data_IF_398192939040
#
_entry.id   IF_398192939040
#
_cell.length_a   1.000
_cell.length_b   1.000
_cell.length_c   1.000
_cell.angle_alpha   90.00
_cell.angle_beta   90.00
_cell.angle_gamma   90.00
#
_symmetry.space_group_name_H-M   'P 1'
#
loop_
_entity.id
_entity.type
_entity.pdbx_description
1 polymer ?
#
# COMPACT_ATOMS: atom_id res chain seq x y z
N UNK A 1 -38.93 -32.46 -9.40
CA UNK A 1 -38.34 -31.08 -9.20
C UNK A 1 -39.15 -30.34 -9.92
N UNK A 2 -39.54 -29.08 -9.29
CA UNK A 2 -40.18 -28.15 -10.30
C UNK A 2 -38.79 -26.86 -10.42
N UNK A 3 -38.54 -26.64 -11.76
CA UNK A 3 -37.04 -25.56 -11.71
C UNK A 3 -37.13 -24.81 -10.63
N UNK A 4 -37.74 -23.98 -9.97
CA UNK A 4 -38.28 -23.05 -8.59
C UNK A 4 -37.69 -23.86 -7.53
N UNK A 5 -37.55 -24.96 -7.38
CA UNK A 5 -37.13 -26.04 -6.21
C UNK A 5 -35.57 -26.10 -6.52
N UNK A 6 -34.84 -25.87 -7.30
CA UNK A 6 -33.81 -25.96 -7.83
C UNK A 6 -32.92 -24.36 -8.06
N UNK A 7 -33.79 -23.77 -8.82
CA UNK A 7 -33.36 -22.57 -8.18
C UNK A 7 -33.29 -21.24 -7.07
N UNK A 8 -34.45 -21.32 -6.25
CA UNK A 8 -34.42 -20.68 -5.12
C UNK A 8 -32.90 -21.18 -4.23
N UNK A 9 -32.62 -22.37 -3.79
CA UNK A 9 -31.40 -22.47 -3.10
C UNK A 9 -30.42 -21.66 -3.73
N UNK A 10 -30.29 -21.61 -5.23
CA UNK A 10 -28.76 -21.35 -5.55
C UNK A 10 -29.02 -19.96 -5.06
N UNK A 11 -29.63 -19.49 -5.75
CA UNK A 11 -30.46 -18.05 -5.60
C UNK A 11 -29.83 -17.35 -4.26
N UNK A 12 -30.61 -17.98 -3.05
CA UNK A 12 -29.97 -17.92 -1.61
C UNK A 12 -28.93 -17.94 -1.03
N UNK A 13 -27.73 -18.94 -1.64
CA UNK A 13 -26.56 -18.84 -1.64
C UNK A 13 -25.62 -17.86 -2.53
N UNK A 14 -26.03 -18.18 -2.99
CA UNK A 14 -25.41 -16.40 -3.85
C UNK A 14 -25.57 -14.99 -2.95
N UNK A 15 -26.93 -15.17 -3.26
CA UNK A 15 -27.38 -13.74 -2.20
C UNK A 15 -27.05 -14.06 -0.87
N UNK A 16 -26.59 -15.32 -0.04
CA UNK A 16 -25.84 -14.59 1.22
C UNK A 16 -24.17 -14.63 1.00
N UNK A 17 -23.75 -15.20 0.00
CA UNK A 17 -22.50 -15.01 -0.15
C UNK A 17 -21.91 -13.95 -0.45
N UNK A 18 -23.02 -12.98 -1.48
CA UNK A 18 -23.12 -11.39 -1.90
C UNK A 18 -23.29 -10.56 -0.45
N UNK A 19 -23.60 -10.89 0.16
CA UNK A 19 -24.18 -10.16 1.84
C UNK A 19 -22.99 -9.89 2.63
N UNK A 20 -22.33 -11.55 2.37
CA UNK A 20 -21.23 -11.24 3.52
C UNK A 20 -20.14 -10.55 3.07
N UNK A 21 -20.21 -10.63 1.26
CA UNK A 21 -19.27 -9.18 0.91
C UNK A 21 -19.58 -8.21 1.02
N UNK A 22 -20.61 -8.04 1.05
CA UNK A 22 -21.03 -6.20 1.19
C UNK A 22 -20.85 -6.02 2.86
N UNK A 23 -21.43 -6.79 3.17
CA UNK A 23 -20.58 -7.09 5.39
C UNK A 23 -19.52 -7.00 5.24
N UNK A 24 -18.52 -7.74 5.02
CA UNK A 24 -17.11 -7.24 4.72
C UNK A 24 -16.47 -5.57 4.24
N UNK A 25 -17.06 -5.54 3.58
CA UNK A 25 -16.57 -4.17 2.94
C UNK A 25 -17.42 -3.29 3.13
N UNK A 26 -18.64 -2.78 3.58
CA UNK A 26 -18.95 -1.70 3.76
C UNK A 26 -20.00 -1.91 5.43
N UNK A 27 -19.47 -2.56 5.99
CA UNK A 27 -20.10 -2.61 6.93
C UNK A 27 -21.52 -1.87 8.01
N UNK A 28 -20.78 -0.91 8.46
CA UNK A 28 -21.68 -0.01 8.61
C UNK A 28 -23.02 0.56 7.86
N UNK A 29 -22.80 0.21 6.38
CA UNK A 29 -23.78 1.07 6.04
C UNK A 29 -24.90 -0.60 5.30
N UNK A 30 -24.42 -1.47 5.67
CA UNK A 30 -25.07 -3.04 5.67
C UNK A 30 -25.74 -3.05 6.61
N UNK A 31 -25.47 -3.00 7.80
CA UNK A 31 -25.93 -2.92 8.73
C UNK A 31 -26.88 -1.60 8.71
N UNK A 32 -26.75 -0.69 8.61
CA UNK A 32 -27.69 0.17 8.82
C UNK A 32 -29.13 0.01 7.86
N UNK A 33 -28.84 -0.48 6.63
CA UNK A 33 -29.55 -0.88 5.57
C UNK A 33 -30.68 -2.13 5.83
N UNK A 34 -29.57 -2.77 6.68
CA UNK A 34 -30.51 -4.76 6.89
C UNK A 34 -31.14 -4.19 8.45
N UNK A 35 -31.26 -3.16 9.29
CA UNK A 35 -31.83 -2.38 10.45
C UNK A 35 -33.05 -1.82 9.51
N UNK A 36 -32.82 -0.69 8.86
CA UNK A 36 -33.90 -0.34 8.11
C UNK A 36 -35.32 -0.95 7.74
N UNK A 37 -34.71 -2.06 6.55
CA UNK A 37 -35.45 -3.13 6.78
C UNK A 37 -36.44 -3.71 7.27
N UNK A 38 -35.33 -4.06 8.68
CA UNK A 38 -35.70 -5.04 9.72
C UNK A 38 -37.25 -4.20 10.66
N UNK A 39 -36.69 -2.39 10.75
CA UNK A 39 -37.58 -2.07 11.11
C UNK A 39 -39.00 -1.67 10.83
N UNK A 40 -38.62 -1.25 9.06
CA UNK A 40 -39.69 -1.14 8.33
C UNK A 40 -41.05 -2.49 8.93
N UNK A 41 -40.23 -3.55 8.48
CA UNK A 41 -41.59 -4.89 8.59
C UNK A 41 -41.58 -5.26 9.74
N UNK A 42 -41.11 -5.01 10.69
CA UNK A 42 -41.71 -4.84 12.36
C UNK A 42 -42.75 -4.52 12.38
N UNK A 43 -43.24 -3.13 11.33
CA UNK A 43 -44.65 -2.82 11.63
C UNK A 43 -45.48 -3.42 10.89
N UNK A 44 -45.14 -4.43 10.31
CA UNK A 44 -46.30 -5.50 9.37
C UNK A 44 -46.55 -6.21 10.03
N UNK A 45 -44.68 -7.20 10.58
CA UNK A 45 -44.89 -8.36 11.31
C UNK A 45 -44.85 -8.19 12.87
N UNK A 46 -45.43 -8.23 13.81
CA UNK A 46 -45.17 -8.13 15.16
C UNK A 46 -44.20 -9.40 15.42
N UNK A 47 -43.52 -9.16 16.73
CA UNK A 47 -42.14 -9.96 17.31
C UNK A 47 -43.14 -11.28 18.03
N UNK A 48 -44.47 -12.02 17.78
CA UNK A 48 -45.20 -12.51 18.29
C UNK A 48 -45.25 -13.85 17.51
N UNK A 49 -45.60 -15.27 18.13
CA UNK A 49 -46.06 -16.49 17.44
C UNK A 49 -45.74 -17.15 16.16
N UNK A 50 -45.53 -17.24 14.91
CA UNK A 50 -45.15 -17.93 14.45
C UNK A 50 -43.85 -16.80 13.75
N UNK A 51 -44.13 -15.98 13.54
CA UNK A 51 -43.50 -14.50 13.27
C UNK A 51 -41.86 -14.57 13.92
N UNK A 52 -41.80 -15.29 15.24
CA UNK A 52 -40.56 -15.05 16.14
C UNK A 52 -39.82 -16.01 15.84
N UNK A 53 -40.17 -17.48 14.70
CA UNK A 53 -39.44 -17.96 14.28
C UNK A 53 -38.68 -17.28 12.95
N UNK A 54 -38.89 -16.67 12.43
CA UNK A 54 -38.48 -15.76 11.03
C UNK A 54 -37.72 -14.64 11.15
N UNK A 55 -37.86 -13.79 12.14
CA UNK A 55 -36.94 -13.11 13.12
C UNK A 55 -35.53 -13.99 13.42
N UNK A 56 -35.98 -14.58 14.04
CA UNK A 56 -35.12 -16.10 14.72
C UNK A 56 -33.74 -16.52 13.27
N UNK A 57 -34.85 -16.45 12.26
CA UNK A 57 -33.70 -16.99 11.10
C UNK A 57 -33.51 -15.83 10.31
N UNK A 58 -33.54 -14.80 10.54
CA UNK A 58 -33.37 -13.77 10.04
C UNK A 58 -32.18 -13.15 10.64
N UNK A 59 -32.25 -12.91 12.12
CA UNK A 59 -31.00 -12.71 13.04
C UNK A 59 -30.28 -14.13 12.49
N UNK A 60 -30.00 -15.34 12.76
CA UNK A 60 -29.34 -16.10 12.23
C UNK A 60 -28.60 -15.86 11.28
N UNK A 61 -29.34 -15.34 9.95
CA UNK A 61 -28.44 -15.45 8.82
C UNK A 61 -27.60 -14.23 9.20
N UNK A 62 -27.97 -13.00 9.53
CA UNK A 62 -26.93 -12.12 9.97
C UNK A 62 -26.09 -12.12 10.82
N UNK A 63 -26.19 -12.86 11.90
CA UNK A 63 -25.09 -13.42 12.62
C UNK A 63 -24.11 -14.12 11.72
N UNK A 64 -24.86 -14.98 11.32
CA UNK A 64 -23.65 -16.28 10.25
C UNK A 64 -22.90 -15.65 10.01
N UNK A 65 -23.74 -14.45 8.50
CA UNK A 65 -22.85 -13.65 7.79
C UNK A 65 -21.51 -12.57 8.19
N UNK A 66 -21.77 -11.93 9.48
CA UNK A 66 -21.22 -11.27 10.42
C UNK A 66 -20.05 -12.08 10.88
N UNK A 67 -20.20 -13.07 11.12
CA UNK A 67 -18.97 -14.18 11.36
C UNK A 67 -18.29 -14.72 9.98
N UNK A 68 -18.98 -14.58 9.26
CA UNK A 68 -18.10 -15.33 7.97
C UNK A 68 -17.22 -13.80 7.36
N UNK A 69 -18.25 -12.83 7.38
CA UNK A 69 -17.36 -11.81 7.22
C UNK A 69 -16.40 -10.94 8.03
N UNK A 70 -16.63 -11.54 9.57
CA UNK A 70 -15.47 -11.43 10.56
C UNK A 70 -14.59 -12.46 9.68
N UNK A 71 -14.36 -13.92 9.55
CA UNK A 71 -13.48 -14.35 9.16
C UNK A 71 -12.74 -13.74 7.98
N UNK A 72 -13.57 -13.46 7.05
CA UNK A 72 -12.95 -12.85 6.34
C UNK A 72 -12.06 -11.87 6.02
N UNK A 73 -12.46 -10.66 7.06
CA UNK A 73 -11.74 -9.32 7.68
C UNK A 73 -10.39 -10.33 8.71
N UNK A 74 -10.24 -11.39 8.89
CA UNK A 74 -9.46 -11.66 9.59
C UNK A 74 -8.58 -12.39 9.11
N UNK A 75 -8.67 -12.80 7.46
CA UNK A 75 -8.09 -13.09 6.76
C UNK A 75 -7.17 -12.20 5.91
N UNK A 76 -7.83 -11.13 5.70
CA UNK A 76 -7.40 -9.87 5.55
C UNK A 76 -6.08 -9.40 6.63
N UNK A 77 -6.43 -9.62 8.23
CA UNK A 77 -5.84 -9.19 8.91
C UNK A 77 -4.87 -10.12 9.16
N UNK A 78 -5.12 -10.90 9.35
CA UNK A 78 -4.35 -12.58 9.69
C UNK A 78 -2.73 -12.73 9.09
N UNK A 79 -2.32 -11.56 8.62
CA UNK A 79 -0.68 -11.69 8.14
C UNK A 79 0.11 -11.32 9.04
N UNK A 80 -0.28 -11.30 10.97
CA UNK A 80 0.69 -10.59 11.42
C UNK A 80 0.19 -12.01 13.07
N UNK A 81 1.39 -12.85 12.88
CA UNK A 81 1.10 -13.61 14.22
C UNK A 81 2.15 -12.78 15.84
N UNK A 82 1.53 -12.79 16.93
CA UNK A 82 1.96 -12.25 18.23
C UNK A 82 3.38 -12.35 18.47
N UNK A 83 4.13 -12.12 17.88
CA UNK A 83 5.92 -12.13 18.28
C UNK A 83 5.99 -11.01 18.95
N UNK A 84 5.62 -9.88 18.41
CA UNK A 84 5.90 -7.89 18.59
C UNK A 84 6.07 -7.77 20.25
N UNK A 85 5.38 -8.93 21.20
CA UNK A 85 5.60 -8.51 22.70
C UNK A 85 6.38 -9.20 23.68
N UNK A 86 7.31 -9.88 22.73
CA UNK A 86 8.78 -10.67 23.72
C UNK A 86 9.81 -10.18 23.33
N UNK A 87 9.95 -9.01 21.71
CA UNK A 87 10.76 -8.17 21.54
C UNK A 87 11.42 -6.83 22.08
N UNK A 88 10.84 -6.43 22.74
CA UNK A 88 10.52 -5.10 23.32
C UNK A 88 11.25 -4.86 24.44
N UNK A 89 11.43 -5.85 25.20
CA UNK A 89 12.44 -5.89 26.53
C UNK A 89 13.53 -6.21 26.35
N UNK A 90 14.19 -6.62 25.15
CA UNK A 90 15.56 -6.87 25.12
C UNK A 90 16.58 -5.56 24.38
N UNK A 91 16.07 -4.64 23.44
CA UNK A 91 16.28 -3.68 23.15
C UNK A 91 16.73 -2.59 23.91
N UNK A 92 16.46 -2.32 25.14
CA UNK A 92 16.89 -1.02 25.70
C UNK A 92 17.99 -1.53 26.66
N UNK A 93 18.86 -2.76 26.73
CA UNK A 93 19.96 -3.07 27.36
C UNK A 93 21.24 -3.12 26.89
N UNK A 94 20.74 -3.10 25.21
CA UNK A 94 22.44 -2.83 24.56
C UNK A 94 22.72 -1.66 24.03
N UNK A 95 21.73 -0.31 24.34
CA UNK A 95 22.32 1.36 23.81
C UNK A 95 23.03 1.94 24.16
N UNK A 96 22.92 0.88 25.96
CA UNK A 96 24.13 2.49 26.74
C UNK A 96 25.58 1.48 26.77
N UNK A 97 25.96 0.31 26.32
CA UNK A 97 27.23 0.09 26.12
C UNK A 97 28.17 0.29 25.00
N UNK A 98 27.58 0.92 23.55
CA UNK A 98 28.57 1.70 22.67
C UNK A 98 28.94 2.63 22.64
N UNK A 99 28.09 3.93 23.24
CA UNK A 99 28.46 5.14 23.18
C UNK A 99 29.63 5.74 24.14
N UNK A 100 30.04 4.76 25.18
CA UNK A 100 31.10 5.11 26.09
C UNK A 100 32.73 4.30 25.20
N UNK A 101 32.44 4.13 24.36
CA UNK A 101 33.67 3.58 23.97
C UNK A 101 34.83 4.48 22.74
N UNK A 102 33.48 5.40 21.67
CA UNK A 102 34.15 6.29 20.74
C UNK A 102 34.76 7.57 21.26
N UNK A 103 34.23 8.20 22.40
CA UNK A 103 34.66 8.94 22.73
C UNK A 103 36.32 9.33 22.83
N UNK A 104 37.12 7.91 23.27
CA UNK A 104 38.71 8.13 24.18
C UNK A 104 39.09 7.39 23.13
N UNK A 105 39.09 7.34 21.08
CA UNK A 105 40.38 7.07 20.58
C UNK A 105 40.52 8.38 19.54
N UNK A 106 40.17 9.72 19.77
CA UNK A 106 40.23 11.00 18.93
C UNK A 106 41.19 11.64 19.38
N UNK A 107 41.78 11.51 20.32
CA UNK A 107 43.12 12.76 20.71
C UNK A 107 43.99 12.25 20.97
N UNK A 108 44.57 10.52 20.28
CA UNK A 108 45.81 10.47 20.58
C UNK A 108 46.29 9.59 19.47
N UNK A 109 46.11 11.00 17.96
CA UNK A 109 46.70 10.19 16.48
C UNK A 109 46.93 11.39 15.45
N UNK A 110 46.94 12.70 16.18
CA UNK A 110 47.58 14.11 15.60
C UNK A 110 49.33 14.06 16.00
N UNK A 111 50.23 13.39 15.08
CA UNK A 111 51.79 13.37 14.85
C UNK A 111 52.14 12.27 14.47
N UNK A 112 52.25 12.26 12.93
CA UNK A 112 53.36 11.81 12.38
C UNK A 112 53.16 11.65 11.03
N UNK A 113 54.09 12.10 10.09
CA UNK A 113 53.65 10.88 8.76
C UNK A 113 53.12 12.13 7.73
N UNK A 114 53.56 12.75 6.77
CA UNK A 114 54.16 13.01 5.83
C UNK A 114 54.52 12.05 4.44
N UNK A 115 54.10 11.49 3.86
CA UNK A 115 55.03 11.22 2.71
C UNK A 115 54.45 10.35 1.33
N UNK A 116 54.36 10.55 0.28
CA UNK A 116 53.58 9.86 -1.26
C UNK A 116 52.51 10.34 -1.13
N UNK A 117 52.32 10.97 -2.27
CA UNK A 117 51.36 10.73 -3.34
C UNK A 117 51.55 10.22 -4.57
N UNK A 118 50.96 9.30 -4.59
CA UNK A 118 50.61 8.62 -6.41
C UNK A 118 50.47 9.32 -7.37
N UNK A 119 50.47 9.64 -8.61
CA UNK A 119 49.82 10.12 -9.70
C UNK A 119 48.76 9.85 -10.27
N UNK A 120 48.14 10.56 -10.97
CA UNK A 120 46.61 10.66 -11.28
C UNK A 120 46.60 10.02 -13.12
N UNK A 121 47.61 8.78 -13.10
CA UNK A 121 47.50 8.05 -14.24
C UNK A 121 46.65 6.71 -14.67
N UNK A 122 46.60 6.25 -13.49
CA UNK A 122 46.04 4.77 -13.95
C UNK A 122 44.57 4.16 -13.60
N UNK A 123 43.59 5.56 -13.51
CA UNK A 123 42.24 5.13 -13.24
C UNK A 123 41.55 5.44 -14.63
N UNK A 124 41.79 5.12 -15.48
CA UNK A 124 41.32 5.17 -16.80
C UNK A 124 40.66 3.89 -17.52
N UNK A 125 41.48 3.10 -17.08
CA UNK A 125 41.55 2.32 -18.56
C UNK A 125 40.41 1.02 -17.53
N UNK A 126 38.92 1.34 -16.55
CA UNK A 126 38.29 0.50 -16.07
C UNK A 126 37.06 0.88 -16.82
N UNK A 127 36.80 1.41 -18.00
CA UNK A 127 35.49 1.90 -18.98
C UNK A 127 34.78 0.94 -19.71
N UNK A 128 34.10 -0.02 -19.38
CA UNK A 128 32.86 -1.01 -19.89
C UNK A 128 31.86 -1.33 -18.87
N UNK A 129 30.70 -0.96 -19.46
CA UNK A 129 29.62 -1.31 -18.76
C UNK A 129 29.57 -0.05 -17.31
N UNK A 130 28.78 0.76 -18.29
CA UNK A 130 28.35 2.03 -17.24
C UNK A 130 26.55 1.49 -17.64
N UNK A 131 25.46 1.15 -16.42
CA UNK A 131 24.19 1.92 -16.75
C UNK A 131 24.22 3.45 -17.36
N UNK A 132 22.98 3.97 -18.01
CA UNK A 132 22.73 5.00 -18.14
C UNK A 132 22.89 6.53 -17.33
N UNK A 133 23.62 6.76 -17.40
CA UNK A 133 23.91 8.44 -16.49
C UNK A 133 22.68 9.02 -16.09
N UNK A 134 21.97 8.98 -14.94
CA UNK A 134 20.63 9.61 -15.00
C UNK A 134 20.59 11.09 -15.31
N UNK A 135 19.84 12.38 -16.51
CA UNK A 135 19.49 13.29 -16.58
C UNK A 135 18.67 14.25 -15.36
N UNK A 136 19.49 14.94 -14.30
CA UNK A 136 18.90 15.38 -13.51
C UNK A 136 18.72 15.00 -12.44
N UNK A 137 19.26 15.43 -11.13
CA UNK A 137 19.20 15.00 -9.55
C UNK A 137 17.66 15.19 -9.16
N UNK A 138 16.94 15.84 -9.81
CA UNK A 138 15.59 15.97 -9.05
C UNK A 138 14.52 15.12 -9.95
N UNK A 139 13.73 14.20 -9.62
CA UNK A 139 12.68 13.39 -10.20
C UNK A 139 11.63 14.35 -11.07
N UNK A 140 11.40 14.14 -11.61
CA UNK A 140 10.27 15.11 -12.93
C UNK A 140 8.51 14.49 -12.35
N UNK A 141 8.16 13.54 -11.77
CA UNK A 141 7.45 13.05 -11.52
C UNK A 141 7.28 11.91 -10.12
N UNK A 142 6.26 12.13 -9.44
CA UNK A 142 6.38 11.70 -7.87
C UNK A 142 4.86 10.27 -8.34
N UNK A 143 5.53 8.81 -8.24
CA UNK A 143 4.39 8.17 -8.36
C UNK A 143 3.60 7.71 -7.25
N UNK A 144 2.62 7.87 -6.57
CA UNK A 144 1.68 6.77 -5.30
C UNK A 144 1.57 5.20 -6.40
N UNK A 145 2.46 4.63 -5.44
CA UNK A 145 3.02 3.22 -6.11
C UNK A 145 2.22 2.12 -5.58
N UNK A 146 1.66 2.89 -4.15
CA UNK A 146 0.34 1.59 -3.60
C UNK A 146 -0.53 1.97 -4.00
N UNK A 147 -1.40 3.20 -4.62
CA UNK A 147 -2.59 3.48 -5.35
C UNK A 147 -2.17 2.93 -6.96
N UNK A 148 -1.28 3.24 -7.50
CA UNK A 148 -0.97 2.78 -9.03
C UNK A 148 -1.25 1.26 -8.69
N UNK A 149 -0.56 0.58 -8.00
CA UNK A 149 -0.45 -1.02 -8.13
C UNK A 149 -1.77 -1.24 -8.02
N UNK A 150 -3.32 -0.62 -7.37
CA UNK A 150 -4.30 -1.33 -8.16
C UNK A 150 -5.28 -0.56 -8.98
N UNK A 151 -4.64 -0.25 -9.82
CA UNK A 151 -5.63 0.13 -10.85
C UNK A 151 -6.23 -0.36 -11.63
N UNK A 152 -5.44 -1.75 -11.83
CA UNK A 152 -6.36 -2.95 -12.96
C UNK A 152 -7.11 -3.58 -11.44
N UNK A 153 -7.61 -2.91 -10.31
CA UNK A 153 -8.96 -4.10 -9.55
C UNK A 153 -7.99 -4.80 -8.07
N UNK A 154 -6.91 -5.05 -8.57
CA UNK A 154 -5.92 -6.09 -7.56
C UNK A 154 -4.66 -5.41 -7.40
N UNK A 155 -4.11 -5.48 -5.91
CA UNK A 155 -2.64 -5.14 -5.94
C UNK A 155 -2.03 -6.06 -6.93
N UNK A 156 -1.08 -5.41 -8.11
CA UNK A 156 -0.10 -5.88 -8.78
C UNK A 156 1.39 -4.80 -9.07
N UNK A 157 2.35 -5.56 -9.25
CA UNK A 157 3.91 -4.66 -9.08
C UNK A 157 3.78 -4.91 -10.29
N UNK A 158 3.34 -5.18 -11.81
CA UNK A 158 3.15 -5.27 -13.08
C UNK A 158 2.26 -4.26 -13.33
N UNK A 159 1.45 -3.94 -12.85
CA UNK A 159 0.61 -2.61 -13.41
C UNK A 159 1.36 -1.70 -13.02
N UNK A 160 2.02 -0.87 -11.88
CA UNK A 160 2.87 -0.22 -11.53
C UNK A 160 4.81 -0.34 -12.23
N UNK A 161 5.13 -1.29 -12.70
CA UNK A 161 5.99 -1.18 -13.63
C UNK A 161 5.69 -0.74 -14.96
N UNK A 162 4.83 -1.06 -15.43
CA UNK A 162 4.29 -0.82 -16.50
C UNK A 162 3.72 1.08 -17.14
N UNK A 163 3.23 1.49 -15.37
CA UNK A 163 3.17 2.77 -15.25
C UNK A 163 4.65 3.24 -15.26
N UNK A 164 5.80 3.23 -14.44
CA UNK A 164 6.92 3.59 -14.18
C UNK A 164 7.39 2.91 -15.66
N UNK A 165 7.05 2.55 -16.98
CA UNK A 165 7.99 2.32 -18.15
C UNK A 165 7.43 3.54 -19.25
N UNK A 166 6.33 3.30 -18.78
CA UNK A 166 5.49 4.76 -19.78
C UNK A 166 6.30 6.12 -19.19
N UNK A 167 6.55 6.26 -18.10
CA UNK A 167 6.62 7.82 -17.57
C UNK A 167 8.32 7.41 -18.26
N UNK A 168 9.10 6.91 -18.09
CA UNK A 168 10.79 6.77 -18.47
C UNK A 168 10.42 6.90 -20.11
N UNK A 169 9.44 6.01 -20.88
CA UNK A 169 9.67 6.62 -22.10
C UNK A 169 9.19 7.77 -22.49
N UNK A 170 8.43 8.61 -22.00
CA UNK A 170 8.31 9.98 -21.97
C UNK A 170 9.78 10.68 -21.36
N UNK A 171 10.77 10.01 -21.27
CA UNK A 171 12.33 10.88 -20.52
C UNK A 171 11.47 11.74 -19.48
N UNK A 172 10.98 10.94 -18.68
CA UNK A 172 10.29 11.46 -17.15
C UNK A 172 11.07 10.52 -16.33
N UNK A 173 11.83 11.18 -14.92
CA UNK A 173 12.27 10.80 -14.03
C UNK A 173 11.36 10.51 -13.30
N UNK A 174 11.36 9.06 -12.91
CA UNK A 174 9.55 8.60 -11.65
C UNK A 174 10.47 8.39 -10.60
N UNK A 175 9.54 9.19 -9.62
CA UNK A 175 10.36 8.70 -7.81
C UNK A 175 8.75 7.90 -7.51
N UNK A 176 9.11 6.93 -6.96
CA UNK A 176 8.00 6.08 -6.34
C UNK A 176 7.56 6.18 -4.81
N UNK A 177 6.62 6.18 -4.30
CA UNK A 177 6.35 5.84 -2.81
C UNK A 177 5.56 4.97 -2.65
N UNK A 178 6.12 4.12 -1.71
CA UNK A 178 5.21 2.75 -1.32
C UNK A 178 4.77 3.23 0.13
N UNK A 179 3.95 2.76 0.23
CA UNK A 179 3.20 2.47 2.28
C UNK A 179 4.28 0.97 2.94
N UNK A 180 4.26 0.97 3.80
CA UNK A 180 4.75 -0.19 4.40
C UNK A 180 4.07 -1.43 4.38
N UNK A 181 2.72 -1.24 4.07
CA UNK A 181 1.84 -2.37 3.40
C UNK A 181 1.79 -2.33 1.99
N UNK A 182 2.46 -1.98 1.38
CA UNK A 182 2.53 -2.15 -0.38
C UNK A 182 3.16 -3.92 -0.25
N UNK A 183 4.32 -4.11 0.56
CA UNK A 183 4.72 -5.84 0.63
C UNK A 183 3.18 -6.42 0.99
N UNK A 184 2.90 -6.24 1.83
CA UNK A 184 1.76 -7.07 2.84
C UNK A 184 0.16 -6.96 0.76
N UNK A 185 0.52 -6.37 0.62
CA UNK A 185 -0.68 -6.23 -0.83
C UNK A 185 -0.48 -7.18 -1.72
N UNK A 186 1.19 -7.13 -1.63
CA UNK A 186 1.76 -7.91 -3.10
C UNK A 186 1.59 -9.46 -2.58
N UNK A 187 1.37 -9.74 -0.92
CA UNK A 187 1.62 -11.37 -0.76
C UNK A 187 3.46 -11.41 -0.58
N UNK A 188 4.10 -10.88 -0.79
CA UNK A 188 6.06 -10.91 -0.82
C UNK A 188 6.39 -10.13 0.38
N UNK A 189 6.91 -10.93 1.59
CA UNK A 189 7.41 -9.98 2.40
C UNK A 189 9.01 -10.05 2.29
N UNK A 190 9.55 -10.31 1.37
CA UNK A 190 10.53 -10.28 0.99
C UNK A 190 11.46 -8.88 0.21
N UNK A 191 10.25 -8.23 -0.04
CA UNK A 191 10.51 -7.19 -1.04
C UNK A 191 10.75 -5.84 0.19
N UNK A 192 12.23 -5.40 -0.31
CA UNK A 192 12.62 -4.31 0.59
C UNK A 192 12.43 -3.26 -0.55
N UNK A 193 12.69 -2.07 0.05
CA UNK A 193 13.32 -0.61 -1.39
C UNK A 193 14.29 -1.46 -2.55
N UNK A 194 15.34 -2.16 -2.21
CA UNK A 194 16.27 -2.37 -3.06
C UNK A 194 15.37 -2.98 -4.12
N UNK A 195 14.96 -4.01 -3.48
CA UNK A 195 14.10 -5.26 -4.38
C UNK A 195 12.39 -4.74 -5.24
N UNK A 196 12.02 -4.02 -4.69
CA UNK A 196 11.61 -2.98 -5.13
C UNK A 196 11.84 -2.16 -6.55
N UNK A 197 12.93 -1.50 -6.38
CA UNK A 197 14.11 -0.80 -7.24
C UNK A 197 14.50 -1.24 -8.28
N UNK A 198 14.81 -2.79 -7.99
CA UNK A 198 15.03 -3.79 -9.01
C UNK A 198 13.84 -4.36 -9.71
N UNK A 199 12.68 -4.95 -9.30
CA UNK A 199 11.72 -5.11 -9.85
C UNK A 199 11.19 -4.21 -11.03
N UNK A 200 11.24 -2.80 -10.48
CA UNK A 200 10.46 -1.47 -11.02
C UNK A 200 11.25 -0.94 -12.16
N UNK A 201 12.49 -1.37 -12.48
CA UNK A 201 13.53 -1.14 -13.16
C UNK A 201 14.20 0.18 -12.91
N UNK A 202 14.40 0.74 -12.05
CA UNK A 202 14.57 2.01 -10.99
C UNK A 202 15.90 1.58 -10.39
N UNK A 203 16.22 3.22 -10.01
CA UNK A 203 17.64 2.86 -8.77
C UNK A 203 17.04 3.55 -7.54
N UNK A 204 17.61 2.90 -6.55
CA UNK A 204 17.02 2.77 -5.53
C UNK A 204 16.51 3.81 -4.58
N UNK A 205 17.60 4.68 -4.94
CA UNK A 205 17.39 6.14 -4.89
C UNK A 205 15.78 6.66 -5.28
N UNK A 206 15.38 6.18 -6.21
CA UNK A 206 14.01 6.85 -6.97
C UNK A 206 12.87 6.17 -6.66
N UNK A 207 13.29 4.95 -5.79
CA UNK A 207 12.06 4.47 -4.93
C UNK A 207 12.07 4.42 -3.03
N UNK A 208 11.14 5.17 -2.60
CA UNK A 208 10.76 5.11 -0.95
C UNK A 208 9.75 4.32 -0.72
N UNK A 209 10.83 3.47 0.79
CA UNK A 209 9.43 2.90 1.02
C UNK A 209 9.10 3.36 2.56
N UNK A 210 7.58 3.78 2.79
CA UNK A 210 7.77 4.92 4.10
C UNK A 210 7.88 3.60 5.07
N UNK A 211 8.08 4.48 6.35
CA UNK A 211 7.98 3.09 7.79
C UNK A 211 6.92 3.04 8.55
N UNK A 212 7.12 2.05 9.03
CA UNK A 212 5.22 1.28 9.32
C UNK A 212 4.62 2.21 10.35
N UNK A 213 3.95 2.44 10.35
CA UNK A 213 3.21 3.28 11.06
C UNK A 213 2.78 4.95 10.77
N UNK A 214 3.44 4.92 9.45
CA UNK A 214 4.05 6.49 9.18
C UNK A 214 2.92 6.75 7.70
N UNK A 215 2.03 7.79 7.55
CA UNK A 215 1.18 7.53 6.74
C UNK A 215 2.31 8.64 5.09
N UNK A 216 2.40 6.96 4.35
CA UNK A 216 3.11 7.72 2.73
C UNK A 216 2.61 8.64 2.00
N UNK A 217 1.31 9.06 2.24
CA UNK A 217 0.63 10.45 1.56
C UNK A 217 1.17 11.35 2.30
N UNK A 218 1.78 11.44 3.42
CA UNK A 218 2.18 12.78 3.79
C UNK A 218 3.51 13.29 3.65
N UNK A 219 3.85 12.33 3.24
CA UNK A 219 5.49 12.23 3.20
C UNK A 219 5.58 12.55 1.10
N UNK A 220 5.11 11.72 0.38
CA UNK A 220 4.34 11.78 -0.95
C UNK A 220 4.35 13.67 -1.79
N UNK A 221 3.14 14.13 -0.48
CA UNK A 221 2.82 15.28 -1.14
C UNK A 221 3.56 16.13 -0.51
N UNK A 222 4.53 16.07 0.61
CA UNK A 222 5.46 17.28 0.93
C UNK A 222 6.22 16.80 -0.47
N UNK A 223 7.10 15.68 -0.66
CA UNK A 223 8.25 15.87 -1.41
C UNK A 223 7.33 16.60 -2.79
N UNK A 224 6.56 16.58 -3.12
CA UNK A 224 5.77 16.47 -4.73
C UNK A 224 5.77 18.56 -4.52
N UNK A 225 5.45 19.05 -3.68
CA UNK A 225 5.12 20.26 -3.03
C UNK A 225 6.34 20.88 -2.72
N UNK A 226 7.14 20.22 -2.03
CA UNK A 226 8.72 21.24 -2.22
C UNK A 226 9.80 21.06 -3.39
N UNK A 227 9.61 19.74 -4.28
CA UNK A 227 10.15 20.41 -5.72
C UNK A 227 8.95 20.77 -6.76
N UNK A 228 7.81 21.07 -6.50
CA UNK A 228 6.89 21.82 -7.19
C UNK A 228 7.14 20.16 -8.39
N UNK A 229 6.75 18.92 -8.36
CA UNK A 229 6.36 17.99 -9.51
C UNK A 229 5.26 17.44 -9.46
N UNK A 230 4.59 17.22 -10.77
CA UNK A 230 3.56 16.11 -10.39
C UNK A 230 3.45 15.14 -9.85
N UNK A 231 2.48 14.55 -9.26
CA UNK A 231 2.22 13.36 -8.46
C UNK A 231 1.06 12.50 -9.39
N UNK A 232 1.47 11.23 -9.54
CA UNK A 232 0.11 10.66 -10.31
C UNK A 232 -0.19 9.61 -9.27
N UNK A 233 -1.32 9.67 -9.02
CA UNK A 233 -2.40 8.90 -8.52
C UNK A 233 -3.97 9.15 -8.54
N UNK A 234 -5.18 8.17 -8.25
CA UNK A 234 -6.26 7.93 -8.69
C UNK A 234 -6.68 8.81 -7.56
N UNK A 235 -6.11 9.08 -6.03
CA UNK A 235 -6.47 9.38 -4.73
C UNK A 235 -6.76 11.00 -4.88
N UNK A 236 -7.78 11.32 -3.94
CA UNK A 236 -7.98 13.09 -4.09
C UNK A 236 -7.56 13.57 -2.73
N UNK A 237 -6.39 12.40 -2.22
CA UNK A 237 -5.78 13.08 -0.92
C UNK A 237 -6.59 14.08 0.01
N UNK A 238 -8.32 13.43 0.51
CA UNK A 238 -9.15 13.93 0.87
C UNK A 238 -8.63 14.79 2.13
N UNK A 239 -7.85 13.46 3.28
CA UNK A 239 -7.69 13.82 4.70
C UNK A 239 -6.60 14.63 4.49
N UNK A 240 -5.98 14.63 3.38
CA UNK A 240 -4.54 15.62 3.73
C UNK A 240 -4.98 16.78 2.29
N UNK A 241 -6.25 17.13 2.50
CA UNK A 241 -6.30 18.48 1.15
C UNK A 241 -5.70 19.64 1.14
N UNK A 242 -5.05 20.08 2.25
CA UNK A 242 -4.21 21.29 2.34
C UNK A 242 -3.23 20.57 1.79
N UNK A 243 -2.43 19.80 1.90
CA UNK A 243 -0.91 19.21 1.64
C UNK A 243 -1.05 18.85 0.15
N UNK A 244 -2.12 18.67 -0.85
CA UNK A 244 -2.35 18.47 -2.03
C UNK A 244 -2.85 19.34 -2.64
N UNK A 245 -3.56 20.74 -1.94
CA UNK A 245 -3.76 22.02 -2.60
C UNK A 245 -2.68 22.25 -3.23
N UNK A 246 -3.00 22.77 -5.14
CA UNK A 246 -1.74 23.28 -5.71
C UNK A 246 -1.02 22.73 -6.45
N UNK A 247 -1.10 21.24 -6.17
CA UNK A 247 -0.30 19.73 -6.55
C UNK A 247 -0.70 19.68 -8.04
N UNK A 248 0.05 19.63 -9.20
CA UNK A 248 -0.68 18.74 -10.47
C UNK A 248 -1.18 17.13 -10.29
N UNK A 249 -1.82 16.84 -9.84
CA UNK A 249 -2.80 15.43 -10.62
C UNK A 249 -2.62 15.28 -11.41
N UNK A 250 -1.93 13.66 -11.61
CA UNK A 250 -1.89 13.35 -13.13
C UNK A 250 -2.85 11.50 -12.87
N UNK A 251 -4.16 11.35 -13.35
CA UNK A 251 -4.98 10.35 -12.89
C UNK A 251 -4.94 9.40 -14.20
N UNK A 252 -4.47 8.48 -13.83
CA UNK A 252 -4.69 7.28 -14.77
C UNK A 252 -5.33 5.92 -14.89
N UNK A 253 -5.49 5.11 -15.52
CA UNK A 253 -6.36 3.74 -15.92
C UNK A 253 -5.26 2.84 -17.05
N UNK A 254 -5.37 1.79 -16.33
CA UNK A 254 -5.37 0.56 -17.39
C UNK A 254 -6.22 0.54 -18.37
N UNK A 255 -5.59 0.65 -19.64
CA UNK A 255 -6.79 0.31 -20.65
C UNK A 255 -6.17 -0.85 -21.80
N UNK A 256 -6.65 -1.92 -22.00
CA UNK A 256 -5.80 -2.95 -22.99
C UNK A 256 -4.80 -2.98 -22.63
N UNK A 257 -4.50 -3.23 -21.23
CA UNK A 257 -3.15 -3.62 -20.78
C UNK A 257 -1.72 -2.49 -20.46
N UNK A 258 -2.10 -1.17 -20.93
CA UNK A 258 -1.58 0.05 -21.51
C UNK A 258 -1.97 0.95 -20.35
N UNK A 259 -0.93 1.72 -20.09
CA UNK A 259 -1.40 2.86 -19.12
C UNK A 259 -1.70 3.86 -19.69
N UNK A 260 -3.03 4.71 -19.77
CA UNK A 260 -3.17 5.82 -19.84
C UNK A 260 -3.05 7.35 -18.79
N UNK A 261 -2.38 7.99 -19.15
CA UNK A 261 -2.01 9.37 -18.20
C UNK A 261 -2.92 10.17 -18.63
N UNK A 262 -3.64 10.61 -17.82
CA UNK A 262 -4.37 12.31 -18.15
C UNK A 262 -3.53 12.95 -17.88
N UNK A 263 -2.72 14.15 -18.80
CA UNK A 263 -2.31 15.58 -18.76
C UNK A 263 -0.70 15.28 -18.65
N UNK A 264 -0.53 14.22 -19.09
CA UNK A 264 0.92 13.79 -19.34
C UNK A 264 1.80 13.53 -20.92
#
# INVERSE_FOLDING_TARGET
MTPIEILTPIVLVLAFIGYAFCLSRLMWVTLGVTAAIGAYFARTYPFEGENLFYWGVLGGVVFTAWLAAMVLRRTEAGGLPAQQKKNAQKSTGQRKGQQKKNAQKSTVQRKGQQKHRPTPKQRVAARRKQPVTPIGDVPSVVIDGTNVMYWDGQADLHTLRVVVDKLQSKNLSPHVFLDASSRHHLGDKSLDQYSFAAALGLAPNQVTVCPAQTEADAFLLRFAKENNIPVVSNDRFGDRASLAKGLKLVKGVIAGGKPVLQGL
#
